data_IF_721526847022
#
_entry.id   IF_721526847022
#
_cell.length_a   1.000
_cell.length_b   1.000
_cell.length_c   1.000
_cell.angle_alpha   90.00
_cell.angle_beta   90.00
_cell.angle_gamma   90.00
#
_symmetry.space_group_name_H-M   'P 1'
#
loop_
_entity.id
_entity.type
_entity.pdbx_description
1 polymer ?
#
# COMPACT_ATOMS: atom_id res chain seq x y z
N UNK A 1 -16.30 0.00 -18.45
CA UNK A 1 -16.59 -0.40 -17.30
C UNK A 1 -15.47 -0.74 -16.77
N UNK A 2 -14.74 -0.29 -15.48
CA UNK A 2 -13.61 -0.73 -15.64
C UNK A 2 -13.31 -1.69 -14.31
N UNK A 3 -12.98 -3.09 -14.80
CA UNK A 3 -12.63 -3.99 -13.97
C UNK A 3 -11.64 -4.38 -12.95
N UNK A 4 -12.25 -4.91 -12.14
CA UNK A 4 -11.30 -5.05 -10.86
C UNK A 4 -11.16 -7.00 -10.67
N UNK A 5 -10.69 -7.23 -11.54
CA UNK A 5 -10.37 -9.09 -11.10
C UNK A 5 -10.16 -9.21 -10.08
N UNK A 6 -9.89 -10.46 -9.26
CA UNK A 6 -9.58 -11.16 -7.87
C UNK A 6 -8.25 -11.84 -8.53
N UNK A 7 -6.79 -11.57 -7.55
CA UNK A 7 -6.20 -12.07 -8.14
C UNK A 7 -5.15 -12.06 -6.82
N UNK A 8 -4.31 -13.77 -6.80
CA UNK A 8 -4.14 -14.23 -5.85
C UNK A 8 -2.90 -13.16 -5.26
N UNK A 9 -2.75 -13.10 -3.93
CA UNK A 9 -1.02 -13.08 -3.39
C UNK A 9 -0.61 -13.94 -2.81
N UNK A 10 1.14 -14.19 -2.30
CA UNK A 10 1.11 -15.22 -1.28
C UNK A 10 1.17 -16.34 -2.12
N UNK A 11 1.17 -16.90 -3.23
CA UNK A 11 0.41 -18.02 -3.33
C UNK A 11 -0.64 -18.98 -3.24
N UNK A 12 -1.53 -17.63 -3.26
CA UNK A 12 -2.93 -17.46 -3.24
C UNK A 12 -3.45 -17.93 -2.03
N UNK A 13 -2.92 -17.47 -0.66
CA UNK A 13 -2.75 -17.82 0.89
C UNK A 13 -3.67 -15.87 0.91
N UNK A 14 -3.96 -15.02 0.08
CA UNK A 14 -4.78 -13.87 0.16
C UNK A 14 -5.08 -13.92 -1.62
N UNK A 15 -6.56 -13.23 -1.60
CA UNK A 15 -6.76 -12.29 -3.01
C UNK A 15 -6.69 -11.00 -2.52
N UNK A 16 -6.85 -10.27 -3.42
CA UNK A 16 -7.02 -8.78 -4.04
C UNK A 16 -7.66 -8.14 -5.04
N UNK A 17 -8.43 -7.37 -5.34
CA UNK A 17 -9.02 -6.68 -6.41
C UNK A 17 -8.20 -5.14 -6.84
N UNK A 18 -7.90 -4.68 -7.72
CA UNK A 18 -7.51 -3.94 -8.40
C UNK A 18 -7.34 -3.93 -9.62
N UNK A 19 -7.37 -2.77 -10.32
CA UNK A 19 -7.54 -2.06 -12.09
C UNK A 19 -6.50 -3.07 -12.70
N UNK A 20 -7.15 -3.27 -13.89
CA UNK A 20 -6.41 -4.46 -14.73
C UNK A 20 -5.02 -3.26 -15.35
N UNK A 21 -5.06 -2.34 -15.49
CA UNK A 21 -3.90 -1.40 -15.85
C UNK A 21 -2.49 -1.87 -15.55
N UNK A 22 -2.72 -2.25 -13.93
CA UNK A 22 -1.41 -3.07 -13.39
C UNK A 22 -1.34 -4.22 -13.90
N UNK A 23 0.29 -4.42 -14.85
CA UNK A 23 0.66 -5.77 -15.09
C UNK A 23 1.58 -6.47 -14.47
N UNK A 24 2.10 -7.99 -14.54
CA UNK A 24 2.97 -8.41 -14.14
C UNK A 24 3.64 -7.99 -12.64
N UNK A 25 4.88 -7.48 -12.30
CA UNK A 25 5.05 -6.99 -10.96
C UNK A 25 4.31 -6.16 -10.16
N UNK A 26 2.97 -5.53 -10.50
CA UNK A 26 1.76 -4.71 -10.23
C UNK A 26 2.15 -3.33 -10.48
N UNK A 27 2.95 -3.05 -11.81
CA UNK A 27 2.73 -1.97 -12.26
C UNK A 27 2.28 -1.49 -13.28
N UNK A 28 1.85 -0.09 -13.40
CA UNK A 28 0.92 0.44 -14.30
C UNK A 28 1.93 1.53 -15.14
N UNK A 29 2.68 0.98 -16.20
CA UNK A 29 3.68 1.81 -16.91
C UNK A 29 3.10 3.20 -18.00
N UNK A 30 2.29 3.30 -17.99
CA UNK A 30 1.19 4.45 -18.33
C UNK A 30 0.99 5.75 -17.27
N UNK A 31 1.05 5.28 -16.22
CA UNK A 31 1.19 6.55 -15.43
C UNK A 31 1.91 6.60 -14.42
N UNK A 32 3.14 5.80 -14.45
CA UNK A 32 4.61 5.78 -13.37
C UNK A 32 3.77 5.30 -11.98
N UNK A 33 2.84 4.21 -12.26
CA UNK A 33 2.35 3.73 -10.67
C UNK A 33 2.54 2.58 -10.35
N UNK A 34 2.75 1.95 -9.40
CA UNK A 34 2.85 0.53 -8.55
C UNK A 34 2.32 0.19 -7.48
N UNK A 35 1.80 -0.79 -7.07
CA UNK A 35 1.19 -1.70 -5.89
C UNK A 35 2.53 -2.58 -5.79
N UNK A 36 2.58 -1.99 -4.38
CA UNK A 36 3.30 -2.96 -3.59
C UNK A 36 2.55 -3.33 -2.44
N UNK A 37 2.87 -4.44 -2.38
CA UNK A 37 2.17 -5.67 -0.72
C UNK A 37 3.56 -6.21 0.06
N UNK A 38 3.21 -5.55 1.47
CA UNK A 38 4.39 -5.61 2.52
C UNK A 38 3.15 -6.36 3.22
N UNK A 39 3.66 -7.49 4.08
CA UNK A 39 3.40 -7.70 5.49
C UNK A 39 4.13 -7.94 6.68
N UNK A 40 3.39 -7.00 7.96
CA UNK A 40 4.19 -6.74 8.55
C UNK A 40 3.53 -6.72 10.11
N UNK A 41 4.88 -6.56 10.96
CA UNK A 41 4.48 -8.10 12.46
C UNK A 41 3.65 -6.83 13.20
N UNK A 42 3.11 -7.35 13.59
CA UNK A 42 2.20 -6.40 14.35
C UNK A 42 2.74 -5.84 15.67
N UNK A 43 2.79 -4.22 15.67
CA UNK A 43 3.41 -2.96 17.24
C UNK A 43 2.83 -2.99 17.76
N UNK A 44 2.76 -3.30 18.89
CA UNK A 44 2.27 -3.95 20.19
C UNK A 44 2.27 -2.38 21.07
N UNK A 45 2.79 -1.71 20.20
CA UNK A 45 2.98 0.36 21.32
C UNK A 45 2.31 0.98 20.14
N UNK A 46 1.38 0.94 19.05
CA UNK A 46 0.63 1.25 17.99
C UNK A 46 -0.28 1.34 18.48
N UNK A 47 -1.54 2.36 18.52
CA UNK A 47 -2.63 2.26 18.30
C UNK A 47 -3.25 1.81 17.02
N UNK A 48 -4.12 1.32 16.86
CA UNK A 48 -4.37 1.27 15.25
C UNK A 48 -5.02 2.23 14.76
N UNK A 49 -5.56 3.86 15.11
CA UNK A 49 -5.66 5.17 14.33
C UNK A 49 -4.32 5.20 14.13
N UNK A 50 -2.95 5.23 14.38
CA UNK A 50 -1.70 5.64 14.73
C UNK A 50 -1.14 4.68 14.07
N UNK A 51 -1.12 3.39 13.39
CA UNK A 51 -0.76 2.65 13.04
C UNK A 51 -0.03 3.17 11.52
N UNK A 52 -1.25 3.51 10.83
CA UNK A 52 -0.99 4.45 9.05
C UNK A 52 -0.42 5.19 9.35
N UNK A 53 -0.50 5.96 10.03
CA UNK A 53 0.46 7.23 10.10
C UNK A 53 2.31 6.82 10.41
N UNK A 54 2.55 6.11 11.71
CA UNK A 54 3.62 5.84 11.88
C UNK A 54 4.19 5.03 10.88
N UNK A 55 3.64 3.92 9.82
CA UNK A 55 4.22 3.74 8.51
C UNK A 55 4.96 3.99 7.96
N UNK A 56 3.60 5.09 7.77
CA UNK A 56 3.90 6.21 6.68
C UNK A 56 5.51 7.15 6.73
N UNK A 57 5.49 6.99 8.36
CA UNK A 57 7.01 7.82 8.86
C UNK A 57 8.08 7.12 8.56
N UNK A 58 7.88 5.62 9.04
CA UNK A 58 8.80 5.04 9.28
C UNK A 58 9.49 4.58 7.63
N UNK A 59 8.66 4.87 6.55
CA UNK A 59 8.94 4.22 5.57
C UNK A 59 9.26 5.55 4.95
N UNK A 60 9.46 7.19 5.30
CA UNK A 60 9.75 8.19 4.70
C UNK A 60 11.07 7.96 5.52
N UNK A 61 11.35 7.95 6.42
CA UNK A 61 12.36 7.81 7.07
C UNK A 61 13.33 6.89 6.67
N UNK A 62 13.40 5.76 6.34
CA UNK A 62 14.07 4.65 5.16
C UNK A 62 14.85 5.34 3.84
N UNK A 63 13.28 6.25 3.09
CA UNK A 63 13.65 6.53 2.04
C UNK A 63 14.63 8.14 2.18
N UNK A 64 14.50 8.74 3.09
CA UNK A 64 15.18 9.85 3.16
C UNK A 64 13.90 11.10 3.15
N UNK A 65 13.11 10.89 3.05
CA UNK A 65 11.57 11.68 2.61
C UNK A 65 11.01 12.28 3.95
N UNK A 66 11.49 12.32 5.16
CA UNK A 66 10.71 12.89 6.26
C UNK A 66 10.22 14.17 6.59
N UNK A 67 10.24 15.11 5.87
CA UNK A 67 9.49 16.51 5.46
C UNK A 67 8.69 16.56 4.47
N UNK A 68 8.52 15.38 3.66
CA UNK A 68 7.60 15.29 2.53
C UNK A 68 6.26 14.48 2.90
N UNK A 69 6.24 14.36 4.05
CA UNK A 69 4.93 13.33 4.15
C UNK A 69 3.19 14.35 4.53
N UNK A 70 2.64 14.00 3.73
CA UNK A 70 1.10 14.41 3.75
C UNK A 70 -0.33 13.24 3.88
N UNK A 71 -0.35 13.17 5.40
CA UNK A 71 -1.20 12.49 5.58
C UNK A 71 -2.48 13.00 5.28
N UNK A 72 -3.42 12.45 4.35
CA UNK A 72 -5.17 12.14 4.64
C UNK A 72 -5.89 10.73 4.72
N UNK A 73 -6.48 11.10 6.13
CA UNK A 73 -7.52 9.92 6.23
C UNK A 73 -8.69 10.28 6.12
N UNK A 74 -9.12 10.08 5.18
CA UNK A 74 -10.87 10.03 4.96
C UNK A 74 -11.70 10.41 6.60
N UNK A 75 -12.19 11.57 7.05
CA UNK A 75 -13.44 11.89 7.84
C UNK A 75 -14.29 10.68 7.64
N UNK A 76 -14.89 10.58 8.09
CA UNK A 76 -16.11 9.20 7.76
C UNK A 76 -17.13 9.94 8.72
#
# INVERSE_FOLDING_TARGET
MEQFPERPLFGGAFSTTFSLRFEGMFVDPARDESLIFELLELKHDVEDNGSGAWFLQDLAREQGAEGNIVISFPQY
#
